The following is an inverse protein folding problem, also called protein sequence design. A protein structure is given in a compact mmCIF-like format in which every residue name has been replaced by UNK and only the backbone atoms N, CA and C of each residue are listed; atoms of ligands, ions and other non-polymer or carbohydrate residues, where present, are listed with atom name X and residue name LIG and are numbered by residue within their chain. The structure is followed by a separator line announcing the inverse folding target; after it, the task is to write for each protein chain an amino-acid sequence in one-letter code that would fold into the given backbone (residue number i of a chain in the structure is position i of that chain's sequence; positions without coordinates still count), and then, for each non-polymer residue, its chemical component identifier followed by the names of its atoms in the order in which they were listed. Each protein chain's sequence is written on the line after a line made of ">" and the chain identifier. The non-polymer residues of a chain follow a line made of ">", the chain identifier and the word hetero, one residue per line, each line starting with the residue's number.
data_IF_268005977773
#
_entry.id   IF_268005977773
#
_cell.length_a   1.000
_cell.length_b   1.000
_cell.length_c   1.000
_cell.angle_alpha   90.00
_cell.angle_beta   90.00
_cell.angle_gamma   90.00
#
_symmetry.space_group_name_H-M   'P 1'
#
loop_
_entity.id
_entity.type
_entity.pdbx_description
1 polymer ?
#
# COMPACT_ATOMS: atom_id res chain seq x y z
N UNK A 1 -26.24 -23.62 5.61
CA UNK A 1 -25.84 -22.27 5.46
C UNK A 1 -26.52 -22.08 4.34
N UNK A 2 -27.81 -20.93 4.45
CA UNK A 2 -28.77 -20.14 3.99
C UNK A 2 -28.33 -19.82 2.22
N UNK A 3 -28.89 -19.87 1.50
CA UNK A 3 -28.92 -18.98 0.09
C UNK A 3 -28.62 -17.57 -0.35
N UNK A 4 -28.88 -17.40 0.77
CA UNK A 4 -29.70 -15.41 1.31
C UNK A 4 -27.93 -15.56 1.81
N UNK A 5 -27.09 -16.07 2.70
CA UNK A 5 -25.91 -15.69 2.87
C UNK A 5 -24.92 -15.89 2.02
N UNK A 6 -25.07 -17.16 1.21
CA UNK A 6 -24.33 -16.52 0.05
C UNK A 6 -24.15 -15.74 -0.82
N UNK A 7 -25.56 -15.38 -1.25
CA UNK A 7 -25.77 -13.80 -1.83
C UNK A 7 -25.23 -12.40 -1.45
N UNK A 8 -25.70 -12.33 -0.15
CA UNK A 8 -24.92 -11.34 0.94
C UNK A 8 -23.67 -10.93 0.52
N UNK A 9 -23.00 -12.04 0.92
CA UNK A 9 -21.28 -12.04 0.32
C UNK A 9 -20.81 -12.16 -0.86
N UNK A 10 -21.35 -12.43 -1.88
CA UNK A 10 -21.24 -12.12 -3.02
C UNK A 10 -21.34 -10.52 -3.29
N UNK A 11 -22.22 -9.95 -2.94
CA UNK A 11 -22.75 -8.58 -2.72
C UNK A 11 -21.56 -7.51 -2.20
N UNK A 12 -21.48 -8.33 -1.01
CA UNK A 12 -20.51 -7.48 -0.14
C UNK A 12 -18.84 -7.10 -0.64
N UNK A 13 -18.56 -8.11 -1.39
CA UNK A 13 -16.95 -8.23 -2.09
C UNK A 13 -17.37 -7.38 -3.18
N UNK A 14 -18.35 -7.31 -4.23
CA UNK A 14 -18.63 -6.57 -5.49
C UNK A 14 -18.34 -4.82 -5.13
N UNK A 15 -18.48 -4.65 -3.64
CA UNK A 15 -18.38 -3.38 -3.16
C UNK A 15 -17.43 -2.52 -2.76
N UNK A 16 -16.41 -3.48 -2.36
CA UNK A 16 -15.25 -2.96 -1.68
C UNK A 16 -13.70 -3.10 -2.67
N UNK A 17 -14.20 -2.94 -4.20
CA UNK A 17 -13.94 -3.37 -5.32
C UNK A 17 -13.96 -2.53 -6.76
N UNK A 18 -13.58 -1.12 -6.55
CA UNK A 18 -13.98 -0.29 -7.66
C UNK A 18 -13.74 1.18 -7.11
N UNK A 19 -12.06 1.31 -7.13
CA UNK A 19 -12.09 2.85 -6.80
C UNK A 19 -11.75 2.80 -8.80
N UNK A 20 -12.52 3.66 -9.10
CA UNK A 20 -12.08 3.91 -10.67
C UNK A 20 -11.09 4.14 -11.38
N UNK A 21 -10.34 2.86 -11.64
CA UNK A 21 -9.33 3.13 -12.43
C UNK A 21 -10.15 3.90 -14.38
N UNK A 22 -10.90 5.05 -13.87
CA UNK A 22 -10.99 6.06 -15.05
C UNK A 22 -9.82 6.63 -15.71
N UNK A 23 -9.35 6.84 -16.83
CA UNK A 23 -7.95 7.24 -17.03
C UNK A 23 -9.00 8.69 -17.09
N UNK A 24 -9.21 9.37 -15.99
CA UNK A 24 -9.30 10.99 -15.56
C UNK A 24 -7.82 11.72 -16.46
N UNK A 25 -7.67 12.14 -17.33
CA UNK A 25 -6.67 12.28 -18.19
C UNK A 25 -7.02 14.26 -17.14
N UNK A 26 -7.45 14.39 -16.13
CA UNK A 26 -7.30 15.84 -15.12
C UNK A 26 -5.67 15.73 -14.65
N UNK A 27 -5.23 17.04 -14.51
CA UNK A 27 -3.74 17.67 -14.05
C UNK A 27 -4.14 17.08 -12.64
N UNK A 28 -3.13 16.39 -11.79
CA UNK A 28 -3.47 16.05 -10.20
C UNK A 28 -2.78 17.30 -9.99
N UNK A 29 -3.50 17.42 -8.63
CA UNK A 29 -3.79 18.37 -7.99
C UNK A 29 -3.24 18.02 -6.33
N UNK A 30 -2.80 18.80 -5.60
CA UNK A 30 -2.94 18.97 -4.45
C UNK A 30 -3.58 17.95 -3.43
N UNK A 31 -4.96 17.79 -3.27
CA UNK A 31 -6.17 17.34 -2.87
C UNK A 31 -5.81 15.57 -3.06
N UNK A 32 -4.86 15.61 -4.47
CA UNK A 32 -4.92 14.02 -4.68
C UNK A 32 -3.53 13.20 -3.71
N UNK A 33 -2.68 14.17 -3.71
CA UNK A 33 -1.69 13.84 -2.70
C UNK A 33 -2.17 13.92 -0.97
N UNK A 34 -2.91 14.56 -0.90
CA UNK A 34 -3.54 14.79 0.39
C UNK A 34 -4.23 12.76 0.81
N UNK A 35 -5.27 13.10 -0.12
CA UNK A 35 -5.99 11.43 -0.03
C UNK A 35 -5.21 10.32 -0.31
N UNK A 36 -4.28 10.54 -1.08
CA UNK A 36 -3.54 9.11 -1.17
C UNK A 36 -1.90 9.11 -0.84
N UNK A 37 -1.79 9.84 0.52
CA UNK A 37 -0.65 10.11 0.91
C UNK A 37 0.19 8.88 1.56
N UNK A 38 -0.87 8.05 2.50
CA UNK A 38 0.00 7.10 2.26
C UNK A 38 0.48 5.99 1.74
N UNK A 39 -0.38 5.78 0.52
CA UNK A 39 -0.12 5.11 -0.31
C UNK A 39 0.65 5.19 -1.28
N UNK A 40 0.96 6.26 -1.56
CA UNK A 40 2.11 6.84 -2.09
C UNK A 40 3.61 6.71 -1.48
N UNK A 41 3.26 7.27 0.04
CA UNK A 41 4.46 6.61 0.61
C UNK A 41 5.10 5.17 1.19
N UNK A 42 3.99 5.06 1.05
CA UNK A 42 3.87 3.02 0.74
C UNK A 42 4.21 2.50 -0.57
N UNK A 43 4.07 2.85 -1.49
CA UNK A 43 4.30 2.79 -2.88
C UNK A 43 3.66 1.59 -3.17
N UNK A 44 2.12 1.59 -2.80
CA UNK A 44 1.08 0.86 -2.48
C UNK A 44 0.22 1.59 -4.02
N UNK A 45 0.62 2.38 -4.81
CA UNK A 45 -0.11 2.95 -6.43
C UNK A 45 -0.13 1.94 -7.54
N UNK A 46 -0.90 2.32 -8.69
CA UNK A 46 -0.36 1.72 -9.51
C UNK A 46 0.46 2.55 -10.47
N UNK A 47 1.09 1.96 -11.20
CA UNK A 47 2.48 2.56 -11.95
C UNK A 47 1.94 4.05 -12.79
N UNK A 48 0.41 4.34 -13.19
CA UNK A 48 0.32 5.25 -13.68
C UNK A 48 -0.30 6.44 -12.47
N UNK A 49 -0.95 6.26 -11.48
CA UNK A 49 -1.20 6.85 -10.20
C UNK A 49 0.12 7.49 -9.66
N UNK A 50 1.34 6.54 -9.65
CA UNK A 50 2.48 6.96 -8.97
C UNK A 50 3.33 7.76 -9.69
N UNK A 51 3.02 7.85 -11.21
CA UNK A 51 4.06 8.61 -12.18
C UNK A 51 3.39 10.30 -12.23
N UNK A 52 1.78 9.92 -11.96
CA UNK A 52 1.03 11.36 -12.10
C UNK A 52 1.60 12.09 -10.68
N UNK A 53 1.48 11.00 -9.51
CA UNK A 53 1.45 12.06 -7.85
C UNK A 53 3.32 12.72 -7.97
N UNK A 54 4.29 11.52 -8.27
CA UNK A 54 5.46 12.25 -8.52
C UNK A 54 5.38 13.23 -9.57
N UNK A 55 5.27 13.81 -10.53
CA UNK A 55 5.03 14.67 -11.47
C UNK A 55 5.09 16.06 -10.44
N UNK A 56 3.73 15.59 -9.63
CA UNK A 56 3.36 17.11 -9.27
C UNK A 56 3.99 17.06 -7.90
N UNK A 57 4.57 16.28 -6.78
CA UNK A 57 5.11 16.41 -5.93
C UNK A 57 6.78 16.93 -6.28
N UNK A 58 7.04 16.69 -7.56
CA UNK A 58 8.57 17.33 -7.90
C UNK A 58 8.26 19.01 -8.37
N UNK A 59 6.72 19.15 -8.42
CA UNK A 59 6.58 20.42 -9.14
C UNK A 59 6.15 21.60 -7.71
N UNK A 60 5.63 20.71 -7.01
CA UNK A 60 4.72 21.44 -5.71
C UNK A 60 5.40 21.29 -4.11
N UNK A 61 6.24 22.16 -3.48
CA UNK A 61 7.15 22.56 -2.49
C UNK A 61 6.50 21.96 -1.34
N UNK A 62 5.25 22.04 -1.39
CA UNK A 62 4.27 22.19 -0.20
C UNK A 62 4.05 20.53 0.07
N UNK A 63 3.73 19.83 -1.39
CA UNK A 63 3.16 18.31 -1.57
C UNK A 63 4.85 17.49 -1.28
N UNK A 64 6.07 18.08 -1.37
CA UNK A 64 7.10 17.79 -1.15
C UNK A 64 7.46 17.31 0.22
N UNK A 65 6.80 18.59 0.99
CA UNK A 65 6.87 18.64 2.34
C UNK A 65 5.74 17.80 3.20
N UNK A 66 4.77 17.46 3.10
CA UNK A 66 4.06 16.69 3.44
C UNK A 66 4.55 15.25 3.63
N UNK A 67 4.99 14.97 2.14
CA UNK A 67 5.51 13.26 1.47
C UNK A 67 6.63 13.41 2.80
N UNK A 68 7.67 13.90 3.00
CA UNK A 68 8.72 14.08 3.33
C UNK A 68 8.51 14.27 5.08
N UNK A 69 7.66 14.69 5.50
CA UNK A 69 6.77 14.63 7.36
C UNK A 69 6.55 13.41 7.20
N UNK A 70 5.50 12.76 6.20
CA UNK A 70 5.28 11.52 6.72
C UNK A 70 6.23 10.25 6.35
N UNK A 71 6.72 10.28 5.78
CA UNK A 71 8.00 9.31 5.54
C UNK A 71 9.13 9.67 7.24
N UNK A 72 9.43 11.27 7.64
CA UNK A 72 9.72 11.06 8.79
C UNK A 72 9.23 10.19 9.61
N UNK A 73 8.23 10.71 10.09
CA UNK A 73 7.25 10.09 10.98
C UNK A 73 7.35 8.38 11.31
N UNK A 74 7.29 7.67 9.77
CA UNK A 74 7.23 6.42 9.68
C UNK A 74 8.83 5.76 10.08
N UNK A 75 9.76 6.72 9.68
CA UNK A 75 11.16 6.11 10.35
C UNK A 75 10.95 6.56 11.82
N UNK A 76 10.47 7.66 12.36
CA UNK A 76 10.59 7.15 13.57
C UNK A 76 10.25 6.16 14.22
N UNK A 77 8.93 5.97 13.67
CA UNK A 77 8.21 4.56 14.37
C UNK A 77 8.62 3.34 14.02
N UNK A 78 9.35 3.17 12.86
CA UNK A 78 10.50 2.41 12.51
C UNK A 78 11.47 1.68 14.16
N UNK A 79 11.99 3.11 13.83
CA UNK A 79 13.42 3.50 14.76
C UNK A 79 12.59 2.70 16.25
N UNK A 80 11.88 3.13 16.74
CA UNK A 80 11.56 3.07 18.32
C UNK A 80 10.54 1.65 18.52
N UNK A 81 9.94 1.05 17.31
CA UNK A 81 9.12 0.62 17.86
C UNK A 81 9.26 -0.92 16.74
N UNK A 82 11.19 -1.32 17.05
CA UNK A 82 11.88 -2.32 16.14
C UNK A 82 11.15 -3.42 17.19
N UNK A 83 10.35 -4.38 17.33
CA UNK A 83 10.99 -5.75 18.14
C UNK A 83 11.56 -6.82 17.17
N UNK A 84 12.34 -7.17 17.75
CA UNK A 84 13.39 -8.47 17.07
C UNK A 84 12.33 -9.55 17.17
N UNK A 85 12.16 -10.46 15.75
CA UNK A 85 11.54 -11.58 15.87
C UNK A 85 11.67 -12.67 16.35
N UNK A 86 11.17 -13.50 17.17
CA UNK A 86 11.56 -14.51 18.19
C UNK A 86 12.57 -15.60 17.21
N UNK A 87 13.65 -16.03 17.60
CA UNK A 87 14.53 -16.81 16.87
C UNK A 87 13.94 -18.65 16.47
N UNK A 88 12.86 -18.77 17.44
CA UNK A 88 11.60 -19.50 17.22
C UNK A 88 11.12 -19.53 15.45
N UNK A 89 10.61 -17.97 15.52
CA UNK A 89 9.94 -17.90 14.47
C UNK A 89 10.53 -17.98 13.09
N UNK A 90 11.79 -16.86 13.22
CA UNK A 90 12.65 -17.28 11.94
C UNK A 90 13.31 -18.60 11.76
N UNK A 91 13.57 -19.16 12.76
CA UNK A 91 14.09 -20.51 12.29
C UNK A 91 12.79 -20.99 11.14
N UNK A 92 11.42 -21.17 12.23
CA UNK A 92 10.54 -21.64 10.98
C UNK A 92 10.21 -21.39 9.76
N UNK A 93 10.39 -19.35 9.88
CA UNK A 93 10.05 -19.26 8.03
C UNK A 93 11.35 -19.18 7.29
N UNK A 94 12.66 -19.60 7.91
CA UNK A 94 13.69 -19.91 6.65
C UNK A 94 13.59 -21.04 6.36
N UNK A 95 13.26 -22.32 7.17
CA UNK A 95 12.91 -23.73 6.78
C UNK A 95 12.05 -24.13 5.90
N UNK A 96 10.33 -23.21 6.37
CA UNK A 96 9.66 -22.98 5.17
C UNK A 96 9.90 -22.72 3.77
N UNK A 97 10.60 -21.04 3.62
CA UNK A 97 11.46 -20.18 2.23
C UNK A 97 12.08 -21.55 1.66
N UNK A 98 12.81 -22.47 2.27
CA UNK A 98 13.66 -23.35 1.65
C UNK A 98 12.81 -24.96 1.47
N UNK A 99 12.50 -25.07 1.99
CA UNK A 99 11.18 -26.49 1.68
C UNK A 99 10.40 -25.65 0.42
N UNK A 100 9.64 -24.43 0.48
CA UNK A 100 9.03 -24.37 -0.62
C UNK A 100 9.76 -23.74 -2.52
N UNK A 101 11.31 -23.52 -1.97
CA UNK A 101 11.99 -23.49 -2.82
C UNK A 101 12.51 -24.80 -3.64
N UNK A 102 12.72 -26.00 -2.95
CA UNK A 102 12.85 -26.87 -3.34
C UNK A 102 11.86 -27.45 -3.86
N UNK A 103 10.50 -27.72 -3.84
CA UNK A 103 8.88 -27.98 -4.41
C UNK A 103 8.91 -27.29 -5.72
N UNK A 104 8.92 -25.90 -5.89
CA UNK A 104 8.62 -25.31 -6.80
C UNK A 104 9.92 -25.20 -7.64
N UNK A 105 11.11 -26.03 -7.94
CA UNK A 105 11.79 -25.99 -9.11
C UNK A 105 11.97 -27.14 -9.57
#
# INVERSE_FOLDING_TARGET
>A
MSEEMRRWLESTLEESGNSLDSPDVSPCCCDDIVDQLFEYVDRQLSEVQESRLNAHVSGCPECAERTEAESHVREILRRCCQEQAPSTLRARIVSQIEVYRRTTS
#
